data_IF_619472595499
#
_entry.id   IF_619472595499
#
_cell.length_a   1.000
_cell.length_b   1.000
_cell.length_c   1.000
_cell.angle_alpha   90.00
_cell.angle_beta   90.00
_cell.angle_gamma   90.00
#
_symmetry.space_group_name_H-M   'P 1'
#
loop_
_entity.id
_entity.type
_entity.pdbx_description
1 polymer ?
#
# COMPACT_ATOMS: atom_id res chain seq x y z
N UNK A 1 -1.71 9.58 10.47
CA UNK A 1 -1.01 10.56 9.40
C UNK A 1 -0.06 11.83 9.89
N UNK A 2 -0.06 12.15 11.37
CA UNK A 2 0.65 12.93 11.91
C UNK A 2 2.33 13.28 11.18
N UNK A 3 2.74 12.08 11.68
CA UNK A 3 4.55 11.66 11.27
C UNK A 3 4.88 12.11 9.62
N UNK A 4 3.62 12.12 8.73
CA UNK A 4 4.07 12.89 7.21
C UNK A 4 4.44 14.49 7.49
N UNK A 5 3.51 15.10 8.44
CA UNK A 5 3.06 16.69 8.27
C UNK A 5 4.47 16.67 8.73
N UNK A 6 5.21 16.32 9.89
CA UNK A 6 6.32 16.83 10.13
C UNK A 6 7.46 16.51 8.83
N UNK A 7 7.40 16.04 8.27
CA UNK A 7 8.85 16.15 7.23
C UNK A 7 8.90 17.04 6.25
N UNK A 8 9.62 17.30 5.52
CA UNK A 8 9.77 18.31 5.07
C UNK A 8 9.07 18.18 3.70
N UNK A 9 8.92 19.14 2.90
CA UNK A 9 7.28 19.25 2.00
C UNK A 9 8.38 18.63 0.54
N UNK A 10 9.71 18.28 0.54
CA UNK A 10 10.43 18.07 -0.55
C UNK A 10 10.26 16.06 -0.80
N UNK A 11 10.14 15.88 0.78
CA UNK A 11 10.23 14.52 0.69
C UNK A 11 9.95 13.67 0.15
N UNK A 12 10.59 12.57 -0.59
CA UNK A 12 10.46 11.75 -1.17
C UNK A 12 9.88 10.61 -0.29
N UNK A 13 8.42 10.09 -0.58
CA UNK A 13 8.20 8.72 0.18
C UNK A 13 8.37 7.17 -0.57
N UNK A 14 9.01 6.38 0.28
CA UNK A 14 8.83 5.11 -0.19
C UNK A 14 7.26 4.07 0.82
N UNK A 15 6.01 4.08 0.46
CA UNK A 15 5.52 3.53 1.35
C UNK A 15 5.28 1.87 0.98
N UNK A 16 5.75 1.41 1.98
CA UNK A 16 5.40 -0.45 2.40
C UNK A 16 4.10 -0.50 2.49
N UNK A 17 3.64 -1.35 1.61
CA UNK A 17 2.32 -2.37 2.02
C UNK A 17 2.66 -3.50 2.44
N UNK A 18 2.05 -3.94 3.39
CA UNK A 18 1.59 -5.26 3.83
C UNK A 18 0.73 -5.87 3.98
N UNK A 19 0.03 -6.65 3.16
CA UNK A 19 -1.65 -6.88 2.77
C UNK A 19 -1.84 -8.21 3.30
N UNK A 20 -2.61 -8.41 3.66
CA UNK A 20 -3.09 -9.85 4.34
C UNK A 20 -5.02 -9.64 3.86
N UNK A 21 -5.24 -10.75 2.89
CA UNK A 21 -6.52 -10.33 1.96
C UNK A 21 -7.87 -11.15 3.09
N UNK A 22 -8.44 -10.84 3.20
CA UNK A 22 -10.10 -11.89 3.37
C UNK A 22 -10.06 -12.86 2.93
N UNK A 23 -10.64 -13.95 3.31
CA UNK A 23 -11.05 -15.07 2.54
C UNK A 23 -12.35 -14.68 1.72
N UNK A 24 -13.23 -13.92 2.46
CA UNK A 24 -14.24 -13.71 2.00
C UNK A 24 -14.80 -11.98 2.54
N UNK A 25 -15.40 -11.38 1.45
CA UNK A 25 -16.01 -10.05 1.57
C UNK A 25 -17.23 -10.00 1.69
N UNK A 26 -17.72 -9.37 3.01
CA UNK A 26 -19.17 -9.23 3.46
C UNK A 26 -20.02 -8.58 2.06
N UNK A 27 -20.90 -9.00 1.48
CA UNK A 27 -21.57 -8.08 0.96
C UNK A 27 -21.18 -8.30 -0.73
N UNK A 28 -20.47 -8.40 -0.89
CA UNK A 28 -19.54 -9.29 -1.65
C UNK A 28 -19.91 -10.60 -2.11
N UNK A 29 -19.54 -11.10 -3.76
CA UNK A 29 -19.00 -12.59 -3.96
C UNK A 29 -18.02 -12.65 -4.44
N UNK A 30 -16.92 -11.45 -4.43
CA UNK A 30 -15.55 -11.72 -4.21
C UNK A 30 -14.86 -11.96 -3.04
N UNK A 31 -13.45 -12.57 -3.22
CA UNK A 31 -12.38 -12.80 -2.15
C UNK A 31 -11.80 -11.52 -1.63
N UNK A 32 -11.07 -11.19 -0.57
CA UNK A 32 -10.27 -9.77 -0.44
C UNK A 32 -9.58 -9.20 -1.46
N UNK A 33 -9.00 -10.43 -2.01
CA UNK A 33 -7.65 -10.28 -3.24
C UNK A 33 -8.69 -9.64 -4.48
N UNK A 34 -9.58 -10.52 -4.51
CA UNK A 34 -10.24 -9.54 -6.30
C UNK A 34 -10.87 -8.28 -5.87
N UNK A 35 -11.04 -8.26 -4.55
CA UNK A 35 -12.11 -6.88 -4.11
C UNK A 35 -10.77 -5.48 -4.02
N UNK A 36 -9.57 -6.04 -3.46
CA UNK A 36 -8.19 -5.05 -3.80
C UNK A 36 -7.84 -5.22 -5.18
N UNK A 37 -7.87 -5.93 -6.07
CA UNK A 37 -7.39 -5.52 -7.27
C UNK A 37 -8.61 -5.17 -8.01
N UNK A 38 -9.72 -4.90 -7.46
CA UNK A 38 -10.39 -3.90 -8.33
C UNK A 38 -10.31 -2.64 -7.36
N UNK A 39 -9.67 -2.29 -6.07
CA UNK A 39 -9.64 -1.41 -5.59
C UNK A 39 -8.14 -0.62 -6.25
N UNK A 40 -7.08 -1.49 -6.54
CA UNK A 40 -6.02 -1.57 -7.35
C UNK A 40 -6.38 0.01 -8.90
N UNK A 41 -6.87 -1.01 -9.64
CA UNK A 41 -8.11 -0.31 -11.00
C UNK A 41 -8.31 0.63 -10.23
N UNK A 42 -9.41 0.84 -9.35
CA UNK A 42 -10.26 2.08 -9.49
C UNK A 42 -8.68 3.59 -8.71
N UNK A 43 -8.25 3.19 -8.03
CA UNK A 43 -7.08 3.98 -7.25
C UNK A 43 -6.45 4.55 -8.52
N UNK A 44 -6.01 3.89 -9.32
CA UNK A 44 -4.67 3.92 -10.70
C UNK A 44 -4.81 5.30 -11.39
N UNK A 45 -6.20 6.20 -11.80
CA UNK A 45 -5.88 7.56 -11.88
C UNK A 45 -5.63 8.46 -10.79
N UNK A 46 -6.33 8.23 -9.52
CA UNK A 46 -5.22 9.14 -8.38
C UNK A 46 -3.74 8.63 -8.41
N UNK A 47 -3.49 7.50 -8.40
CA UNK A 47 -2.14 7.33 -8.57
C UNK A 47 -1.19 8.36 -9.78
N UNK A 48 -1.88 7.92 -10.62
CA UNK A 48 -1.46 8.84 -11.92
C UNK A 48 -1.32 10.15 -11.14
N UNK A 49 -2.50 11.22 -10.93
CA UNK A 49 -2.39 12.67 -10.27
C UNK A 49 -1.36 12.93 -9.97
N UNK A 50 -0.97 11.73 -8.76
CA UNK A 50 -0.32 12.10 -7.48
C UNK A 50 1.10 11.79 -7.56
N UNK A 51 1.40 11.16 -9.46
CA UNK A 51 2.66 11.16 -9.76
C UNK A 51 3.65 10.11 -9.03
N UNK A 52 2.65 9.43 -8.07
CA UNK A 52 2.90 8.09 -7.85
C UNK A 52 3.44 6.69 -8.75
N UNK A 53 4.20 6.21 -7.69
CA UNK A 53 4.96 5.20 -8.95
C UNK A 53 4.96 3.89 -8.00
N UNK A 54 4.46 2.65 -8.21
CA UNK A 54 4.61 1.33 -7.97
C UNK A 54 5.96 0.63 -8.28
N UNK A 55 6.71 0.89 -7.36
CA UNK A 55 8.09 0.24 -7.64
C UNK A 55 8.37 -0.86 -7.18
N UNK A 56 7.57 -1.83 -6.60
CA UNK A 56 7.42 -3.02 -6.71
C UNK A 56 6.17 -3.57 -6.14
N UNK A 57 5.50 -5.13 -6.51
CA UNK A 57 4.67 -5.34 -6.22
C UNK A 57 5.03 -7.15 -5.98
N UNK A 58 4.66 -7.71 -5.34
CA UNK A 58 5.21 -9.23 -5.28
C UNK A 58 4.60 -9.98 -3.99
N UNK A 59 4.56 -11.35 -4.28
CA UNK A 59 4.16 -11.86 -3.11
C UNK A 59 4.97 -12.95 -2.50
N UNK A 60 5.49 -13.28 -1.01
CA UNK A 60 5.73 -13.42 -0.14
C UNK A 60 5.84 -15.25 -0.41
N UNK A 61 6.73 -15.87 -0.60
CA UNK A 61 6.61 -17.22 -0.44
C UNK A 61 7.05 -18.00 0.82
N UNK A 62 8.44 -17.59 1.14
CA UNK A 62 9.18 -18.71 2.06
C UNK A 62 9.92 -17.44 2.72
N UNK A 63 9.92 -17.80 4.53
CA UNK A 63 10.72 -17.37 4.97
C UNK A 63 11.92 -17.84 5.03
N UNK A 64 13.00 -17.37 4.45
CA UNK A 64 14.53 -17.52 4.71
C UNK A 64 15.31 -18.10 5.90
N UNK A 65 14.72 -16.66 6.05
CA UNK A 65 15.27 -16.93 8.34
C UNK A 65 14.54 -15.83 8.45
N UNK A 66 14.19 -16.22 9.63
CA UNK A 66 12.76 -15.87 10.31
C UNK A 66 12.07 -16.66 11.11
N UNK A 67 11.69 -16.59 12.30
CA UNK A 67 10.84 -17.66 12.97
C UNK A 67 10.11 -18.82 12.20
N UNK A 68 9.99 -19.27 12.57
CA UNK A 68 9.36 -20.77 11.96
C UNK A 68 7.83 -20.79 12.01
N UNK A 69 7.12 -20.19 13.16
CA UNK A 69 6.07 -20.16 12.78
C UNK A 69 5.50 -18.81 12.49
N UNK A 70 6.27 -17.91 12.32
CA UNK A 70 5.38 -16.60 11.69
C UNK A 70 4.36 -16.90 10.39
N UNK A 71 3.08 -16.22 10.09
CA UNK A 71 2.54 -16.17 8.93
C UNK A 71 2.57 -15.43 8.09
N UNK A 72 3.02 -15.63 6.44
CA UNK A 72 3.56 -14.70 5.90
C UNK A 72 2.30 -13.82 5.36
N UNK A 73 2.64 -12.71 5.26
CA UNK A 73 1.54 -11.42 3.90
C UNK A 73 1.53 -11.85 2.93
N UNK A 74 0.36 -11.53 2.27
CA UNK A 74 0.05 -12.34 0.90
C UNK A 74 0.61 -11.24 -0.25
N UNK A 75 0.71 -10.07 -0.04
CA UNK A 75 1.21 -9.44 -0.97
C UNK A 75 2.05 -8.13 -0.39
N UNK A 76 2.96 -7.65 -1.03
CA UNK A 76 3.57 -6.78 -0.85
C UNK A 76 3.84 -5.67 -1.76
N UNK A 77 3.65 -4.48 -1.30
CA UNK A 77 3.34 -3.24 -2.64
C UNK A 77 4.35 -2.32 -1.92
N UNK A 78 4.98 -2.08 -2.74
CA UNK A 78 5.78 -0.81 -2.44
C UNK A 78 5.26 0.60 -3.35
N UNK A 79 5.04 1.73 -3.22
CA UNK A 79 4.54 2.58 -4.24
C UNK A 79 5.68 3.66 -3.71
N UNK A 80 6.18 4.58 -4.81
CA UNK A 80 7.04 6.26 -4.18
C UNK A 80 6.23 7.08 -4.73
N UNK A 81 5.71 7.69 -3.55
CA UNK A 81 5.48 9.76 -4.24
C UNK A 81 6.19 10.46 -4.11
N UNK A 82 6.16 11.53 -4.74
CA UNK A 82 6.82 12.51 -4.99
C UNK A 82 7.53 13.28 -3.46
N UNK A 83 6.28 13.80 -2.36
CA UNK A 83 6.10 14.19 -1.60
C UNK A 83 5.12 13.63 -0.21
N UNK A 84 5.31 14.07 0.93
CA UNK A 84 3.89 13.63 1.79
C UNK A 84 2.56 14.13 1.42
N UNK A 85 2.77 15.25 0.65
CA UNK A 85 1.67 16.41 0.14
C UNK A 85 0.65 15.59 -0.69
N UNK A 86 1.70 15.31 -1.49
CA UNK A 86 1.12 14.26 -3.39
C UNK A 86 0.14 12.89 -2.35
N UNK A 87 0.90 12.49 -1.49
CA UNK A 87 0.32 11.03 -1.10
C UNK A 87 -1.00 11.58 0.11
N UNK A 88 -1.18 12.71 0.63
CA UNK A 88 -1.96 13.21 1.61
C UNK A 88 -3.51 13.74 0.56
N UNK A 89 -2.82 13.88 -0.28
CA UNK A 89 -3.71 14.81 -1.10
C UNK A 89 -4.50 13.82 -2.61
N UNK A 90 -3.95 13.08 -2.36
CA UNK A 90 -4.35 11.86 -2.32
C UNK A 90 -5.41 10.98 -2.23
N UNK A 91 -5.07 10.44 -1.04
CA UNK A 91 -5.75 9.64 -0.10
C UNK A 91 -7.26 10.62 0.26
N UNK A 92 -7.01 11.57 0.86
CA UNK A 92 -8.28 12.73 1.03
C UNK A 92 -9.44 13.23 -0.57
N UNK A 93 -8.31 13.08 -1.84
CA UNK A 93 -9.57 13.73 -2.69
C UNK A 93 -10.85 12.33 -2.84
N UNK A 94 -11.53 13.57 -3.02
CA UNK A 94 -12.94 12.69 -3.12
C UNK A 94 -13.23 11.99 -4.50
N UNK A 95 -13.44 10.53 -3.59
CA UNK A 95 -13.62 9.91 -5.26
C UNK A 95 -12.46 8.37 -4.92
N UNK A 96 -11.56 9.05 -4.21
CA UNK A 96 -10.54 8.29 -3.78
C UNK A 96 -11.34 6.73 -2.71
N UNK A 97 -10.78 5.69 -3.80
CA UNK A 97 -11.57 4.06 -2.94
C UNK A 97 -11.10 3.41 -1.77
N UNK A 98 -11.01 4.40 -0.59
CA UNK A 98 -10.37 4.14 0.55
C UNK A 98 -11.23 2.69 0.70
N UNK A 99 -12.76 2.80 1.38
CA UNK A 99 -13.54 2.05 1.63
C UNK A 99 -13.36 0.63 0.79
N UNK A 100 -13.25 0.35 -0.14
CA UNK A 100 -13.01 -0.73 -0.64
C UNK A 100 -11.87 -1.53 -0.92
N UNK A 101 -10.45 -0.64 -0.43
CA UNK A 101 -9.80 -1.11 0.52
C UNK A 101 -9.53 -1.57 1.37
N UNK A 102 -10.18 -0.83 2.37
CA UNK A 102 -10.48 -1.30 3.84
C UNK A 102 -10.95 -2.68 3.98
N UNK A 103 -12.40 -2.86 3.12
CA UNK A 103 -13.04 -4.30 3.16
C UNK A 103 -12.63 -5.61 2.44
N UNK A 104 -11.52 -5.22 1.75
CA UNK A 104 -10.45 -6.46 0.98
C UNK A 104 -9.37 -6.95 1.98
N UNK A 105 -9.47 -5.89 3.43
CA UNK A 105 -7.82 -6.27 3.46
C UNK A 105 -8.44 -7.25 5.41
N UNK A 106 -7.74 -8.47 5.19
CA UNK A 106 -8.37 -8.62 6.79
C UNK A 106 -7.06 -8.01 8.51
N UNK A 107 -5.73 -8.47 7.44
CA UNK A 107 -4.90 -7.15 8.12
C UNK A 107 -4.32 -6.25 7.22
N UNK A 108 -3.16 -5.45 7.35
CA UNK A 108 -2.30 -4.49 6.48
C UNK A 108 -1.76 -3.99 7.64
N UNK A 109 -0.32 -3.27 6.99
CA UNK A 109 0.72 -2.78 7.47
C UNK A 109 0.78 -1.67 6.39
N UNK A 110 0.96 -0.04 6.41
CA UNK A 110 1.59 0.98 5.66
C UNK A 110 2.72 1.59 6.49
N UNK A 111 3.66 1.33 5.92
CA UNK A 111 5.13 1.77 6.55
C UNK A 111 6.09 2.84 5.78
N UNK A 112 5.47 4.19 6.31
CA UNK A 112 6.89 5.23 5.73
C UNK A 112 8.29 4.52 5.54
N UNK A 113 8.92 4.55 4.66
CA UNK A 113 10.03 4.32 4.41
C UNK A 113 11.09 5.48 3.31
N UNK A 114 11.99 6.16 4.42
CA UNK A 114 12.97 7.07 3.66
C UNK A 114 13.80 6.41 2.91
N UNK A 115 13.97 6.54 1.71
CA UNK A 115 14.82 6.12 0.86
C UNK A 115 16.53 6.34 0.94
N UNK A 116 17.56 4.95 1.32
CA UNK A 116 18.95 5.56 1.57
C UNK A 116 20.03 4.69 0.09
N UNK A 117 20.17 5.54 -0.23
CA UNK A 117 21.56 5.13 -0.92
C UNK A 117 22.36 4.31 -0.48
N UNK A 118 22.30 3.02 -0.96
CA UNK A 118 23.55 1.73 -0.62
C UNK A 118 24.09 1.35 -2.12
N UNK A 119 25.52 1.46 -2.04
CA UNK A 119 25.74 1.02 -3.44
C UNK A 119 26.84 -0.14 -2.89
N UNK A 120 27.31 -0.90 -3.49
CA UNK A 120 28.24 -2.35 -3.10
C UNK A 120 29.72 -1.49 -3.44
#
# INVERSE_FOLDING_TARGET
MEALLALPADEELLMLNLLKYRDNVEGASNSGAEVFRAYMKAAFPFLKQAKAEVVFFGKPQTILIGPEDETLWDDVLIVKYPSPGSFLHMVQAEGYPLEQRKRALQDSRLIYCKANLMRP
#
